data_IF_581331672062
#
_entry.id   IF_581331672062
#
_cell.length_a   1.000
_cell.length_b   1.000
_cell.length_c   1.000
_cell.angle_alpha   90.00
_cell.angle_beta   90.00
_cell.angle_gamma   90.00
#
_symmetry.space_group_name_H-M   'P 1'
#
loop_
_entity.id
_entity.type
_entity.pdbx_description
1 polymer ?
#
# COMPACT_ATOMS: atom_id res chain seq x y z
N UNK A 1 -21.15 -39.06 -3.64
CA UNK A 1 -20.08 -40.08 -3.54
C UNK A 1 -18.72 -39.01 -4.15
N UNK A 2 -19.06 -37.80 -2.95
CA UNK A 2 -18.00 -36.58 -3.08
C UNK A 2 -16.59 -37.60 -4.21
N UNK A 3 -15.91 -37.10 -5.53
CA UNK A 3 -15.34 -37.75 -6.02
C UNK A 3 -13.87 -36.82 -6.11
N UNK A 4 -12.99 -37.28 -4.98
CA UNK A 4 -12.14 -36.13 -4.28
C UNK A 4 -10.62 -36.17 -5.77
N UNK A 5 -10.67 -37.34 -6.60
CA UNK A 5 -10.00 -37.21 -7.76
C UNK A 5 -10.23 -35.82 -8.66
N UNK A 6 -11.55 -35.67 -9.49
CA UNK A 6 -12.05 -34.71 -9.90
C UNK A 6 -11.70 -33.36 -9.52
N UNK A 7 -12.10 -33.25 -8.24
CA UNK A 7 -11.92 -31.96 -7.05
C UNK A 7 -10.45 -31.57 -7.15
N UNK A 8 -9.25 -32.63 -7.34
CA UNK A 8 -7.75 -31.95 -7.42
C UNK A 8 -7.25 -31.92 -8.74
N UNK A 9 -8.16 -32.71 -9.85
CA UNK A 9 -8.21 -32.11 -11.22
C UNK A 9 -8.63 -30.65 -11.37
N UNK A 10 -9.28 -29.74 -10.22
CA UNK A 10 -9.88 -28.84 -10.69
C UNK A 10 -8.88 -27.99 -10.72
N UNK A 11 -8.63 -26.98 -12.03
CA UNK A 11 -7.69 -25.60 -12.28
C UNK A 11 -7.92 -24.68 -10.72
N UNK A 12 -9.41 -24.44 -10.96
CA UNK A 12 -10.09 -23.38 -9.37
C UNK A 12 -9.23 -23.82 -8.01
N UNK A 13 -9.36 -25.30 -8.00
CA UNK A 13 -8.69 -25.31 -6.43
C UNK A 13 -7.41 -25.21 -6.42
N UNK A 14 -6.31 -25.44 -7.33
CA UNK A 14 -5.26 -24.78 -6.88
C UNK A 14 -4.57 -23.43 -7.27
N UNK A 15 -5.31 -22.59 -7.97
CA UNK A 15 -5.96 -21.24 -8.58
C UNK A 15 -6.50 -20.44 -6.73
N UNK A 16 -7.08 -21.26 -6.02
CA UNK A 16 -7.84 -20.93 -4.48
C UNK A 16 -6.39 -20.89 -3.48
N UNK A 17 -5.51 -22.30 -3.46
CA UNK A 17 -4.53 -22.04 -2.76
C UNK A 17 -3.30 -21.77 -3.02
N UNK A 18 -3.41 -21.42 -4.78
CA UNK A 18 -2.15 -20.23 -4.58
C UNK A 18 -2.50 -18.77 -4.32
N UNK A 19 -3.98 -18.38 -4.36
CA UNK A 19 -3.94 -17.01 -3.32
C UNK A 19 -4.28 -16.83 -2.21
N UNK A 20 -4.77 -18.34 -1.26
CA UNK A 20 -4.70 -18.10 0.24
C UNK A 20 -3.06 -18.55 0.81
N UNK A 21 -2.18 -19.02 -0.15
CA UNK A 21 -0.84 -19.11 0.84
C UNK A 21 -0.27 -17.86 0.17
N UNK A 22 -0.48 -16.91 -1.10
CA UNK A 22 0.28 -16.07 -1.31
C UNK A 22 -0.51 -14.69 -0.63
N UNK A 23 -1.59 -14.95 0.34
CA UNK A 23 -1.96 -13.87 1.20
C UNK A 23 -1.46 -14.86 2.92
N UNK A 24 -1.39 -15.67 2.81
CA UNK A 24 -0.90 -15.90 4.33
C UNK A 24 0.34 -15.76 4.19
N UNK A 25 1.28 -15.46 3.23
CA UNK A 25 2.48 -15.09 3.69
C UNK A 25 2.61 -13.59 3.96
N UNK A 26 2.23 -13.02 2.70
CA UNK A 26 1.99 -11.67 2.85
C UNK A 26 1.12 -10.58 4.20
N UNK A 27 0.32 -11.39 4.80
CA UNK A 27 -0.10 -11.04 6.25
C UNK A 27 1.25 -11.34 7.54
N UNK A 28 2.19 -11.81 6.93
CA UNK A 28 3.36 -12.31 7.87
C UNK A 28 3.86 -10.80 8.24
N UNK A 29 4.09 -10.21 9.81
CA UNK A 29 4.00 -8.91 10.47
C UNK A 29 3.23 -8.03 9.42
N UNK A 30 2.18 -7.88 9.22
CA UNK A 30 1.42 -6.55 8.38
C UNK A 30 1.54 -5.57 9.24
N UNK A 31 1.84 -5.14 10.57
CA UNK A 31 1.78 -4.28 11.50
C UNK A 31 2.78 -4.15 12.18
N UNK A 32 3.79 -4.50 11.72
CA UNK A 32 5.48 -4.18 12.13
C UNK A 32 5.31 -2.83 12.14
N UNK A 33 6.02 -2.27 13.39
CA UNK A 33 6.26 -1.05 13.62
C UNK A 33 7.23 -0.38 11.86
N UNK A 34 6.77 0.83 11.56
CA UNK A 34 7.96 1.73 10.77
C UNK A 34 9.27 2.01 11.39
N UNK A 35 10.51 0.75 11.81
CA UNK A 35 11.58 1.20 12.31
C UNK A 35 12.63 0.47 11.62
N UNK A 36 12.85 0.18 10.42
CA UNK A 36 13.65 -0.21 9.85
C UNK A 36 14.77 0.69 9.17
N UNK A 37 15.96 0.64 8.56
CA UNK A 37 16.67 1.35 8.11
C UNK A 37 16.36 2.49 7.38
N UNK A 38 15.12 1.83 6.10
CA UNK A 38 15.03 2.93 5.43
C UNK A 38 13.11 3.08 5.66
N UNK A 39 13.22 2.99 6.73
CA UNK A 39 12.03 3.67 7.20
C UNK A 39 11.57 4.71 6.93
N UNK A 40 12.19 5.91 6.14
CA UNK A 40 11.82 7.14 6.02
C UNK A 40 11.44 6.79 4.47
N UNK A 41 11.26 5.97 3.89
CA UNK A 41 10.62 6.13 2.27
C UNK A 41 8.86 5.71 3.11
N UNK A 42 8.42 4.60 3.97
CA UNK A 42 7.39 4.41 4.55
C UNK A 42 6.72 5.15 5.30
N UNK A 43 7.46 6.05 6.35
CA UNK A 43 7.11 7.43 7.13
C UNK A 43 6.86 8.35 6.15
N UNK A 44 7.38 8.83 5.21
CA UNK A 44 6.83 9.62 4.63
C UNK A 44 6.16 9.34 3.40
N UNK A 45 5.95 8.02 3.14
CA UNK A 45 4.47 7.87 2.18
C UNK A 45 3.17 7.63 3.25
N UNK A 46 3.75 7.51 4.24
CA UNK A 46 2.53 7.49 5.37
C UNK A 46 2.25 8.72 5.62
N UNK A 47 3.03 9.90 5.98
CA UNK A 47 2.87 11.42 6.20
C UNK A 47 1.82 11.70 5.12
N UNK A 48 2.01 11.12 3.43
CA UNK A 48 1.28 12.19 3.09
C UNK A 48 -0.24 11.56 2.94
N UNK A 49 -0.34 10.36 2.98
CA UNK A 49 -1.53 9.96 3.14
C UNK A 49 -2.10 10.87 4.54
N UNK A 50 -1.90 10.55 5.42
CA UNK A 50 -2.23 11.51 6.74
C UNK A 50 -2.26 13.34 6.70
N UNK A 51 -1.80 13.29 5.61
CA UNK A 51 -1.98 14.71 5.29
C UNK A 51 -3.28 14.97 4.02
N UNK A 52 -3.29 13.71 3.82
CA UNK A 52 -4.81 13.81 2.74
C UNK A 52 -6.20 14.07 3.18
N UNK A 53 -5.81 13.58 5.02
CA UNK A 53 -7.04 13.70 6.02
C UNK A 53 -7.20 14.72 6.82
N UNK A 54 -5.98 15.34 7.13
CA UNK A 54 -5.78 16.18 7.83
C UNK A 54 -5.85 17.72 6.83
N UNK A 55 -5.36 17.57 5.69
CA UNK A 55 -5.35 18.90 5.34
C UNK A 55 -5.90 18.64 4.16
N UNK A 56 -6.80 17.78 3.21
CA UNK A 56 -7.44 17.79 2.60
C UNK A 56 -6.99 16.70 1.86
N UNK A 57 -7.93 16.12 0.57
CA UNK A 57 -7.55 15.39 -0.40
C UNK A 57 -7.02 16.32 -1.69
N UNK A 58 -5.37 16.48 -1.48
CA UNK A 58 -5.02 17.39 -2.21
C UNK A 58 -4.00 16.28 -3.62
N UNK A 59 -4.42 15.17 -4.65
CA UNK A 59 -2.93 14.23 -5.05
C UNK A 59 -2.43 15.15 -5.89
N UNK A 60 -2.62 16.34 -6.59
CA UNK A 60 -2.22 16.95 -7.66
C UNK A 60 -1.01 17.98 -6.70
N UNK A 61 -1.00 18.04 -5.46
CA UNK A 61 -0.09 18.95 -4.32
C UNK A 61 -0.07 18.52 -3.25
N UNK A 62 0.67 17.16 -3.30
CA UNK A 62 0.90 16.44 -2.08
C UNK A 62 1.67 16.67 -0.98
N UNK A 63 1.52 16.58 0.11
CA UNK A 63 2.12 17.74 1.41
C UNK A 63 2.83 16.20 2.52
N UNK A 64 3.94 16.11 2.44
CA UNK A 64 5.08 15.32 3.34
C UNK A 64 5.11 16.60 5.08
N UNK A 65 5.55 16.09 5.86
CA UNK A 65 6.10 16.31 7.38
C UNK A 65 7.58 17.13 7.22
N UNK A 66 8.25 16.36 5.76
CA UNK A 66 9.49 17.04 5.94
C UNK A 66 9.39 18.44 5.45
N UNK A 67 10.18 19.24 5.74
CA UNK A 67 10.51 20.66 5.54
C UNK A 67 11.41 21.38 5.20
N UNK A 68 12.29 20.13 4.85
CA UNK A 68 13.93 20.25 4.27
C UNK A 68 13.83 20.39 3.06
N UNK A 69 14.87 21.09 2.64
CA UNK A 69 15.11 21.50 0.84
C UNK A 69 14.80 20.67 0.14
N UNK A 70 14.28 20.88 -0.98
CA UNK A 70 13.84 19.79 -1.93
C UNK A 70 14.61 20.00 -3.28
N UNK A 71 15.08 21.26 -3.17
CA UNK A 71 16.15 21.65 -3.90
C UNK A 71 17.39 21.89 -4.00
N UNK A 72 18.20 21.51 -4.53
CA UNK A 72 19.80 21.58 -4.55
C UNK A 72 20.47 23.13 -4.55
N UNK A 73 19.21 24.29 -4.64
CA UNK A 73 19.61 25.48 -4.62
C UNK A 73 19.49 26.10 -2.77
N UNK A 74 19.03 25.33 -2.24
CA UNK A 74 18.55 25.34 -0.88
C UNK A 74 17.33 26.08 -0.44
N UNK A 75 15.88 26.25 -1.44
CA UNK A 75 14.77 26.64 -0.88
C UNK A 75 14.23 26.41 0.08
N UNK A 76 13.61 27.13 1.21
CA UNK A 76 13.05 25.70 2.24
C UNK A 76 11.59 25.76 2.04
N UNK A 77 11.40 24.60 2.15
CA UNK A 77 10.04 23.93 1.51
C UNK A 77 9.18 23.84 3.07
N UNK A 78 8.56 25.01 3.19
CA UNK A 78 7.99 25.68 4.32
C UNK A 78 6.19 25.30 4.17
N UNK A 79 6.03 25.03 3.14
CA UNK A 79 4.87 24.22 2.36
C UNK A 79 4.91 22.90 2.35
N UNK A 80 5.55 22.27 3.12
CA UNK A 80 5.87 20.74 3.00
C UNK A 80 5.61 20.00 1.87
N UNK A 81 5.33 20.40 0.65
CA UNK A 81 5.62 19.71 -0.46
C UNK A 81 6.07 18.96 -0.98
N UNK A 82 5.37 17.73 -1.51
CA UNK A 82 6.62 16.47 -1.62
C UNK A 82 5.90 15.75 -3.03
N UNK A 83 6.90 16.11 -3.94
CA UNK A 83 6.66 15.99 -5.55
C UNK A 83 7.65 14.82 -5.90
N UNK A 84 8.37 13.57 -5.46
CA UNK A 84 9.27 12.58 -5.39
C UNK A 84 8.36 11.72 -6.39
N UNK A 85 6.98 11.40 -6.46
CA UNK A 85 6.17 10.42 -6.85
C UNK A 85 4.48 10.94 -7.39
N UNK A 86 3.97 10.61 -8.14
CA UNK A 86 2.52 10.81 -8.54
C UNK A 86 1.95 10.01 -6.87
N UNK A 87 1.05 10.00 -6.12
CA UNK A 87 0.78 9.61 -5.33
C UNK A 87 -0.18 8.57 -5.72
N UNK A 88 -0.41 7.86 -6.27
CA UNK A 88 -1.34 6.97 -6.99
C UNK A 88 -1.33 5.91 -5.59
N UNK A 89 -0.48 5.36 -4.64
CA UNK A 89 -0.33 4.62 -3.61
C UNK A 89 -0.97 5.34 -2.79
N UNK A 90 -0.96 6.39 -1.96
CA UNK A 90 -2.14 7.81 -1.42
C UNK A 90 -2.98 7.32 -1.31
N UNK A 91 -3.30 8.14 -2.86
CA UNK A 91 -4.65 7.81 -2.93
C UNK A 91 -5.42 6.26 -2.78
N UNK A 92 -4.95 5.42 -3.35
CA UNK A 92 -5.73 4.04 -2.75
C UNK A 92 -5.33 3.41 -1.30
N UNK A 93 -4.77 3.95 -0.57
CA UNK A 93 -4.82 3.85 0.84
C UNK A 93 -5.93 5.00 1.79
N UNK A 94 -5.94 6.14 0.98
CA UNK A 94 -6.52 7.18 1.67
C UNK A 94 -8.22 6.82 1.86
N UNK A 95 -8.99 5.96 1.14
CA UNK A 95 -10.46 5.72 1.91
C UNK A 95 -10.35 4.91 3.37
N UNK A 96 -9.32 3.81 3.26
CA UNK A 96 -8.85 3.00 4.44
C UNK A 96 -8.48 4.18 5.97
N UNK A 97 -7.62 4.82 5.11
CA UNK A 97 -7.66 5.86 6.50
C UNK A 97 -8.75 6.57 6.51
N UNK A 98 -9.96 6.54 5.80
CA UNK A 98 -11.29 7.69 5.78
C UNK A 98 -12.16 6.70 7.09
N UNK A 99 -12.17 5.19 6.70
CA UNK A 99 -13.36 4.50 6.83
C UNK A 99 -12.53 4.36 8.28
N UNK A 100 -11.44 3.40 8.65
CA UNK A 100 -10.96 2.58 9.37
C UNK A 100 -9.95 3.41 10.59
N UNK A 101 -9.19 4.84 10.14
CA UNK A 101 -8.15 5.40 11.20
C UNK A 101 -7.26 5.32 10.82
N UNK A 102 -6.31 6.39 11.16
CA UNK A 102 -4.76 5.87 11.02
C UNK A 102 -3.93 5.21 11.46
N UNK A 103 -3.87 4.13 10.18
CA UNK A 103 -2.78 3.41 10.29
C UNK A 103 -2.07 2.69 9.32
N UNK A 104 -0.52 2.81 9.63
CA UNK A 104 0.77 2.12 8.75
C UNK A 104 0.60 1.02 8.20
N UNK A 105 -0.32 0.21 8.81
CA UNK A 105 -0.70 -1.15 7.60
C UNK A 105 -1.57 -1.23 6.85
N UNK A 106 -2.74 0.01 6.65
CA UNK A 106 -3.06 -0.27 5.40
C UNK A 106 -2.20 0.50 4.20
N UNK A 107 -1.29 0.70 4.37
CA UNK A 107 -0.29 1.04 3.14
C UNK A 107 0.40 -0.59 2.59
N UNK A 108 0.52 -1.23 3.70
CA UNK A 108 0.90 -2.83 3.35
C UNK A 108 0.11 -3.81 2.98
N UNK A 109 -1.31 -3.56 3.26
CA UNK A 109 -2.67 -3.63 3.01
C UNK A 109 -2.75 -3.52 1.81
N UNK A 110 -3.02 -2.41 0.62
CA UNK A 110 -2.88 -2.18 -0.20
C UNK A 110 -1.84 -2.88 -1.49
N UNK A 111 -0.62 -2.98 -0.58
CA UNK A 111 0.50 -3.74 -1.62
C UNK A 111 0.17 -5.13 -1.54
N UNK A 112 -0.22 -6.06 -0.84
CA UNK A 112 -1.22 -7.05 -0.12
C UNK A 112 -2.26 -7.31 -1.62
N UNK A 113 -3.14 -6.24 -1.80
CA UNK A 113 -4.63 -6.49 -2.17
C UNK A 113 -3.89 -6.70 -4.16
N UNK A 114 -3.21 -5.50 -4.39
CA UNK A 114 -2.28 -5.07 -5.83
C UNK A 114 -1.43 -6.55 -6.34
N UNK A 115 -0.85 -7.05 -4.98
CA UNK A 115 0.07 -8.37 -5.27
C UNK A 115 -0.81 -9.76 -5.99
N UNK A 116 -2.41 -9.95 -4.70
CA UNK A 116 -3.29 -10.93 -5.22
C UNK A 116 -4.12 -10.37 -6.43
N UNK A 117 -4.19 -9.25 -6.62
CA UNK A 117 -4.90 -9.09 -8.14
C UNK A 117 -3.82 -9.35 -9.03
N UNK A 118 -2.65 -8.99 -9.17
CA UNK A 118 -1.43 -9.32 -10.40
C UNK A 118 -2.11 -11.32 -10.21
N UNK A 119 -1.99 -11.49 -9.61
CA UNK A 119 -1.97 -13.04 -9.43
C UNK A 119 -3.37 -13.66 -10.14
N UNK A 120 -4.70 -13.15 -10.03
CA UNK A 120 -5.92 -13.28 -11.02
C UNK A 120 -6.02 -12.44 -11.95
N UNK A 121 -4.92 -11.74 -12.04
CA UNK A 121 -4.94 -11.18 -13.63
C UNK A 121 -3.84 -11.88 -14.45
N UNK A 122 -2.99 -12.39 -13.86
CA UNK A 122 -1.88 -13.50 -14.56
C UNK A 122 -2.90 -14.97 -14.99
N UNK A 123 -3.74 -15.17 -14.05
CA UNK A 123 -4.42 -16.39 -13.77
C UNK A 123 -5.49 -16.20 -15.45
N UNK A 124 -5.89 -14.97 -15.63
CA UNK A 124 -6.67 -14.81 -16.85
C UNK A 124 -6.39 -14.54 -18.46
N UNK A 125 -5.05 -14.39 -18.39
CA UNK A 125 -4.24 -14.30 -19.34
C UNK A 125 -3.64 -16.18 -19.83
#
# INVERSE_FOLDING_TARGET
>A
MFNLLSFIKNQYFWFIILLAFGLWVRLYKIDAPIADWHSWRQADTAAVTRNFINKGFTPLSPKGDDMSTVSEVGIANLNRFRFVEFPIYNIAVYPFYLILGLNEMYHRLVSVLFSLGSIVFLYLL
#
